data_IF_888900045169
#
_entry.id   IF_888900045169
#
_cell.length_a   1.000
_cell.length_b   1.000
_cell.length_c   1.000
_cell.angle_alpha   90.00
_cell.angle_beta   90.00
_cell.angle_gamma   90.00
#
_symmetry.space_group_name_H-M   'P 1'
#
loop_
_entity.id
_entity.type
_entity.pdbx_description
1 polymer ?
#
# COMPACT_ATOMS: atom_id res chain seq x y z
N UNK A 1 -11.64 18.00 -11.37
CA UNK A 1 -10.07 17.29 -11.82
C UNK A 1 -10.06 16.90 -9.88
N UNK A 2 -10.32 18.04 -9.63
CA UNK A 2 -9.39 17.85 -7.85
C UNK A 2 -10.51 16.95 -7.57
N UNK A 3 -11.65 16.67 -7.18
CA UNK A 3 -12.67 15.66 -6.77
C UNK A 3 -12.74 14.11 -6.96
N UNK A 4 -11.89 13.86 -8.07
CA UNK A 4 -11.68 12.68 -8.42
C UNK A 4 -10.11 12.42 -7.35
N UNK A 5 -9.25 13.42 -7.26
CA UNK A 5 -8.25 13.01 -6.80
C UNK A 5 -8.45 12.76 -5.33
N UNK A 6 -9.13 13.89 -4.76
CA UNK A 6 -9.65 13.49 -3.46
C UNK A 6 -10.31 12.44 -2.91
N UNK A 7 -11.40 11.53 -3.98
CA UNK A 7 -12.24 10.11 -3.98
C UNK A 7 -11.26 9.52 -3.52
N UNK A 8 -10.20 9.24 -4.72
CA UNK A 8 -9.25 8.10 -4.75
C UNK A 8 -8.35 8.16 -3.77
N UNK A 9 -8.09 9.56 -3.31
CA UNK A 9 -6.68 9.38 -1.91
C UNK A 9 -7.98 9.22 -0.49
N UNK A 10 -9.25 9.82 -0.48
CA UNK A 10 -9.98 8.48 0.51
C UNK A 10 -10.38 7.15 0.27
N UNK A 11 -10.43 6.93 -0.41
CA UNK A 11 -10.62 5.26 -0.94
C UNK A 11 -9.32 4.35 -0.61
N UNK A 12 -8.54 4.74 -1.04
CA UNK A 12 -6.82 4.43 -0.10
C UNK A 12 -6.48 4.61 1.20
N UNK A 13 -7.03 5.60 1.63
CA UNK A 13 -7.24 5.80 3.04
C UNK A 13 -8.18 5.34 3.98
N UNK A 14 -8.84 4.54 3.32
CA UNK A 14 -9.77 3.69 4.18
C UNK A 14 -9.38 2.17 3.88
N UNK A 15 -8.75 1.62 2.73
CA UNK A 15 -7.67 0.59 1.94
C UNK A 15 -7.42 0.72 3.34
N UNK A 16 -5.91 1.47 3.44
CA UNK A 16 -5.20 1.68 4.29
C UNK A 16 -5.39 1.35 5.97
N UNK A 17 -5.97 1.80 6.62
CA UNK A 17 -7.11 2.31 7.64
C UNK A 17 -7.72 0.99 8.20
N UNK A 18 -8.41 0.38 7.44
CA UNK A 18 -8.90 -1.11 8.20
C UNK A 18 -8.23 -1.90 8.35
N UNK A 19 -6.85 -1.93 8.49
CA UNK A 19 -5.81 -2.97 8.89
C UNK A 19 -5.62 -2.50 10.14
N UNK A 20 -5.14 -1.13 10.85
CA UNK A 20 -4.95 -1.56 12.29
C UNK A 20 -6.38 -1.18 13.10
N UNK A 21 -7.25 -0.40 12.15
CA UNK A 21 -8.91 -0.54 12.75
C UNK A 21 -9.26 -2.02 13.46
N UNK A 22 -9.34 -3.06 12.39
CA UNK A 22 -10.20 -4.09 12.14
C UNK A 22 -9.18 -5.11 13.49
N UNK A 23 -7.59 -5.15 12.96
CA UNK A 23 -7.01 -6.08 14.05
C UNK A 23 -5.85 -5.35 14.32
N UNK A 24 -5.60 -4.91 14.90
CA UNK A 24 -4.59 -3.45 15.37
C UNK A 24 -3.38 -4.47 16.45
N UNK A 25 -3.59 -5.42 16.75
CA UNK A 25 -2.71 -6.70 17.34
C UNK A 25 -1.93 -7.66 16.09
N UNK A 26 -2.77 -8.11 15.37
CA UNK A 26 -1.97 -8.88 14.44
C UNK A 26 -1.47 -7.92 13.02
N UNK A 27 -1.97 -6.65 12.91
CA UNK A 27 -1.35 -5.88 12.13
C UNK A 27 -0.17 -5.14 12.43
N UNK A 28 0.14 -5.00 14.30
CA UNK A 28 0.92 -4.21 14.58
C UNK A 28 2.56 -5.14 14.82
N UNK A 29 1.93 -6.85 14.74
CA UNK A 29 3.04 -8.00 14.80
C UNK A 29 3.47 -8.19 13.55
N UNK A 30 2.62 -8.01 12.55
CA UNK A 30 2.97 -8.41 10.70
C UNK A 30 4.20 -7.17 10.48
N UNK A 31 3.78 -5.94 10.74
CA UNK A 31 4.57 -5.04 10.59
C UNK A 31 5.77 -5.13 11.10
N UNK A 32 6.41 -5.09 12.47
CA UNK A 32 7.01 -5.78 13.27
C UNK A 32 7.81 -6.57 12.82
N UNK A 33 7.54 -7.79 12.38
CA UNK A 33 8.36 -8.83 11.72
C UNK A 33 8.75 -8.40 10.55
N UNK A 34 7.90 -7.56 9.39
CA UNK A 34 8.42 -6.85 8.21
C UNK A 34 9.45 -6.12 8.51
N UNK A 35 9.82 -5.50 9.99
CA UNK A 35 10.41 -4.32 9.85
C UNK A 35 11.59 -5.04 10.86
N UNK A 36 11.82 -6.32 11.34
CA UNK A 36 12.82 -6.96 11.36
C UNK A 36 13.67 -7.51 10.30
N UNK A 37 12.90 -7.55 9.12
CA UNK A 37 13.52 -8.25 7.79
C UNK A 37 15.35 -7.24 7.47
N UNK A 38 15.87 -7.89 7.19
CA UNK A 38 17.26 -7.33 6.11
C UNK A 38 16.69 -6.56 5.15
N UNK A 39 17.52 -5.20 5.17
CA UNK A 39 17.16 -3.98 4.30
C UNK A 39 17.12 -4.88 2.47
N UNK A 40 17.78 -5.54 1.96
CA UNK A 40 17.84 -6.00 1.31
C UNK A 40 16.22 -6.92 1.12
N UNK A 41 15.71 -7.59 2.04
CA UNK A 41 14.52 -7.93 1.88
C UNK A 41 13.15 -6.97 1.76
N UNK A 42 13.22 -5.73 2.47
CA UNK A 42 12.50 -4.98 2.42
C UNK A 42 12.38 -4.16 1.15
N UNK A 43 13.40 -3.85 0.41
CA UNK A 43 13.37 -2.97 -0.19
C UNK A 43 12.88 -4.20 -1.40
N UNK A 44 13.43 -5.18 -1.44
CA UNK A 44 12.28 -5.98 -2.57
C UNK A 44 10.67 -5.75 -2.40
N UNK A 45 10.21 -6.04 -1.31
CA UNK A 45 8.94 -5.78 -1.34
C UNK A 45 8.36 -4.38 -1.29
N UNK A 46 9.18 -3.24 -1.02
CA UNK A 46 9.25 -1.72 -1.52
C UNK A 46 8.92 -1.86 -3.16
N UNK A 47 10.20 -2.75 -3.75
CA UNK A 47 10.28 -2.89 -5.40
C UNK A 47 9.25 -3.19 -5.35
N UNK A 48 8.47 -4.44 -5.26
CA UNK A 48 7.19 -5.28 -6.03
C UNK A 48 6.24 -4.75 -5.64
N UNK A 49 5.79 -4.02 -4.57
CA UNK A 49 4.63 -2.81 -4.73
C UNK A 49 4.93 -1.72 -5.50
N UNK A 50 6.24 -0.73 -5.54
CA UNK A 50 6.72 0.61 -7.01
C UNK A 50 5.78 -0.25 -8.27
N UNK A 51 6.64 -2.06 -8.52
CA UNK A 51 6.40 -2.29 -9.98
C UNK A 51 4.41 -3.13 -9.72
N UNK A 52 4.26 -3.09 -9.41
CA UNK A 52 3.02 -3.25 -9.45
C UNK A 52 1.90 -2.23 -9.68
N UNK A 53 2.12 -1.13 -8.83
CA UNK A 53 1.51 -0.15 -8.75
C UNK A 53 1.56 0.90 -10.32
N UNK A 54 2.99 0.68 -10.66
CA UNK A 54 3.68 0.82 -12.04
C UNK A 54 2.97 0.72 -12.92
N UNK A 55 2.88 -0.72 -13.31
CA UNK A 55 1.62 -2.02 -13.84
C UNK A 55 0.29 -1.13 -14.06
N UNK A 56 -0.31 -1.49 -12.87
CA UNK A 56 -2.07 -1.17 -13.03
C UNK A 56 -1.64 0.47 -13.70
N UNK A 57 -1.46 1.63 -13.44
CA UNK A 57 -1.16 2.84 -13.68
C UNK A 57 -0.61 2.68 -15.24
N UNK A 58 -0.29 2.30 -16.12
CA UNK A 58 -0.03 1.65 -16.78
C UNK A 58 -1.15 0.82 -18.05
N UNK A 59 -1.81 0.09 -17.28
CA UNK A 59 -2.79 -0.87 -17.78
C UNK A 59 -3.91 0.29 -17.83
N UNK A 60 -4.22 0.40 -16.43
CA UNK A 60 -5.55 1.40 -16.69
C UNK A 60 -5.99 3.03 -17.39
N UNK A 61 -4.23 3.09 -17.34
CA UNK A 61 -4.03 4.52 -18.00
C UNK A 61 -5.06 4.94 -19.30
N UNK A 62 -5.58 5.52 -19.19
CA UNK A 62 -6.71 5.96 -20.46
C UNK A 62 -6.07 6.62 -21.50
N UNK A 63 -6.30 5.77 -22.86
CA UNK A 63 -5.71 6.40 -23.98
C UNK A 63 -6.10 7.54 -24.42
#
# INVERSE_FOLDING_TARGET
>A
MMENIAFIIGCVLIIEGVGPLVLPKQWRSAIREISQQPDVRLRRYGGALVVAGAVTIWMFMPK
#
